data_IF_709288701355
#
_entry.id   IF_709288701355
#
_cell.length_a   1.000
_cell.length_b   1.000
_cell.length_c   1.000
_cell.angle_alpha   90.00
_cell.angle_beta   90.00
_cell.angle_gamma   90.00
#
_symmetry.space_group_name_H-M   'P 1'
#
loop_
_entity.id
_entity.type
_entity.pdbx_description
1 polymer ?
#
# COMPACT_ATOMS: atom_id res chain seq x y z
N UNK A 1 16.10 -41.50 -13.93
CA UNK A 1 15.04 -41.28 -12.64
C UNK A 1 13.61 -40.61 -13.03
N UNK A 2 12.71 -41.35 -13.30
CA UNK A 2 11.05 -40.61 -12.51
C UNK A 2 11.48 -39.71 -11.66
N UNK A 3 11.23 -38.53 -12.13
CA UNK A 3 10.89 -37.14 -10.94
C UNK A 3 9.15 -37.97 -10.70
N UNK A 4 9.22 -37.87 -9.76
CA UNK A 4 7.27 -37.89 -9.26
C UNK A 4 6.86 -36.28 -8.97
N UNK A 5 6.54 -36.25 -10.37
CA UNK A 5 5.93 -34.74 -10.39
C UNK A 5 4.43 -34.69 -9.29
N UNK A 6 4.37 -33.43 -8.08
CA UNK A 6 3.41 -33.59 -7.86
C UNK A 6 2.75 -31.72 -7.85
N UNK A 7 1.19 -31.67 -8.38
CA UNK A 7 0.87 -30.80 -8.76
C UNK A 7 0.38 -30.30 -7.39
N UNK A 8 1.63 -28.52 -6.87
CA UNK A 8 1.23 -27.72 -5.36
C UNK A 8 -0.24 -27.61 -5.17
N UNK A 9 -1.28 -27.31 -6.00
CA UNK A 9 -2.84 -27.10 -5.87
C UNK A 9 -3.21 -28.54 -5.56
N UNK A 10 -3.48 -29.46 -6.39
CA UNK A 10 -4.06 -30.41 -6.64
C UNK A 10 -3.87 -31.65 -6.15
N UNK A 11 -2.52 -31.71 -5.76
CA UNK A 11 -2.04 -33.15 -5.52
C UNK A 11 -1.87 -34.20 -6.16
N UNK A 12 -2.10 -33.47 -7.62
CA UNK A 12 -2.07 -34.75 -8.93
C UNK A 12 -0.80 -35.17 -8.84
N UNK A 13 -0.65 -36.76 -8.73
CA UNK A 13 0.71 -37.23 -9.05
C UNK A 13 0.86 -37.91 -10.41
N UNK A 14 -0.24 -38.49 -10.81
CA UNK A 14 -0.03 -38.85 -12.22
C UNK A 14 -0.04 -37.84 -13.59
N UNK A 15 1.33 -37.96 -13.86
CA UNK A 15 1.28 -37.27 -14.90
C UNK A 15 2.22 -37.64 -16.02
N UNK A 16 1.13 -38.02 -17.13
CA UNK A 16 2.44 -38.57 -18.04
C UNK A 16 2.52 -37.44 -18.91
N UNK A 17 1.98 -36.08 -19.42
CA UNK A 17 2.46 -34.98 -20.27
C UNK A 17 2.74 -33.81 -19.88
N UNK A 18 3.75 -34.06 -19.59
CA UNK A 18 3.81 -32.25 -18.67
C UNK A 18 3.98 -31.21 -19.50
N UNK A 19 3.12 -29.96 -19.45
CA UNK A 19 3.81 -28.84 -20.47
C UNK A 19 4.65 -27.57 -19.59
N UNK A 20 5.66 -27.84 -19.84
CA UNK A 20 6.77 -27.37 -18.99
C UNK A 20 6.95 -25.78 -19.62
N UNK A 21 6.89 -24.88 -18.49
CA UNK A 21 7.79 -23.43 -19.11
C UNK A 21 8.97 -23.67 -19.56
N UNK A 22 9.06 -22.23 -20.77
CA UNK A 22 10.77 -22.39 -21.39
C UNK A 22 12.06 -22.84 -20.66
N UNK A 23 12.04 -22.85 -19.95
CA UNK A 23 13.36 -22.66 -18.68
C UNK A 23 13.48 -24.55 -18.23
N UNK A 24 12.16 -24.69 -18.18
CA UNK A 24 11.69 -25.97 -17.63
C UNK A 24 12.34 -25.88 -16.15
N UNK A 25 11.77 -24.87 -15.90
CA UNK A 25 11.72 -24.59 -13.94
C UNK A 25 10.66 -24.71 -13.21
N UNK A 26 8.81 -25.32 -13.80
CA UNK A 26 7.96 -25.39 -13.76
C UNK A 26 6.89 -25.76 -15.01
N UNK A 27 5.79 -26.17 -14.44
CA UNK A 27 5.02 -26.79 -15.47
C UNK A 27 3.28 -26.56 -15.20
N UNK A 28 2.37 -26.56 -16.07
CA UNK A 28 0.78 -26.70 -15.64
C UNK A 28 0.94 -27.81 -15.57
N UNK A 29 -0.40 -28.00 -14.49
CA UNK A 29 -0.99 -29.31 -14.30
C UNK A 29 -2.13 -29.75 -15.30
N UNK A 30 -2.41 -30.60 -15.66
CA UNK A 30 -3.39 -30.98 -16.64
C UNK A 30 -4.84 -30.95 -15.81
N UNK A 31 -4.85 -31.22 -14.49
CA UNK A 31 -6.06 -31.38 -13.95
C UNK A 31 -6.91 -30.30 -13.52
N UNK A 32 -5.75 -29.12 -13.15
CA UNK A 32 -6.10 -28.20 -12.44
C UNK A 32 -5.90 -26.72 -13.29
N UNK A 33 -5.04 -26.64 -14.37
CA UNK A 33 -4.22 -25.53 -15.20
C UNK A 33 -2.92 -24.77 -13.65
N UNK A 34 -2.95 -25.14 -12.86
CA UNK A 34 -2.24 -24.47 -12.33
C UNK A 34 -0.73 -24.79 -12.56
N UNK A 35 0.39 -23.55 -12.55
CA UNK A 35 1.71 -23.62 -12.78
C UNK A 35 2.41 -24.03 -11.54
N UNK A 36 3.19 -25.05 -11.50
CA UNK A 36 4.05 -25.95 -10.69
C UNK A 36 5.49 -25.96 -10.60
N UNK A 37 6.09 -25.18 -9.63
CA UNK A 37 7.27 -25.32 -9.69
C UNK A 37 8.33 -26.35 -9.52
N UNK A 38 9.17 -27.06 -9.90
CA UNK A 38 9.83 -28.34 -9.69
C UNK A 38 10.78 -28.28 -8.85
N UNK A 39 11.24 -26.88 -8.78
CA UNK A 39 11.81 -26.71 -6.94
C UNK A 39 10.64 -25.90 -6.09
N UNK A 40 9.82 -26.18 -5.35
CA UNK A 40 8.97 -25.54 -4.43
C UNK A 40 9.59 -25.05 -3.29
N UNK A 41 10.97 -24.90 -3.13
CA UNK A 41 11.74 -23.74 -2.60
C UNK A 41 11.79 -22.36 -2.62
N UNK A 42 11.49 -22.40 -4.11
CA UNK A 42 11.66 -21.06 -5.31
C UNK A 42 10.17 -20.68 -5.44
N UNK A 43 9.39 -21.00 -5.09
CA UNK A 43 7.79 -20.61 -5.24
C UNK A 43 7.56 -19.01 -4.90
N UNK A 44 6.99 -18.00 -5.97
CA UNK A 44 6.84 -16.92 -5.29
C UNK A 44 5.84 -16.63 -4.75
N UNK A 45 5.82 -15.71 -3.14
CA UNK A 45 5.42 -15.36 -2.28
C UNK A 45 3.89 -15.20 -2.28
N UNK A 46 3.24 -15.69 -1.81
CA UNK A 46 1.38 -15.42 -1.78
C UNK A 46 1.10 -15.17 -0.28
N UNK A 47 1.23 -14.31 0.54
CA UNK A 47 1.00 -14.10 1.74
C UNK A 47 -0.03 -13.40 2.34
N UNK A 48 -0.87 -13.56 3.01
CA UNK A 48 -2.07 -13.07 3.83
C UNK A 48 -1.83 -12.76 4.88
N UNK A 49 -1.62 -11.43 5.08
CA UNK A 49 -1.50 -10.95 6.96
C UNK A 49 -2.73 -10.10 7.50
N UNK A 50 -3.33 -11.06 8.27
CA UNK A 50 -4.57 -10.29 8.92
C UNK A 50 -4.49 -9.71 10.46
N UNK A 51 -4.78 -8.13 10.70
CA UNK A 51 -4.27 -7.55 11.76
C UNK A 51 -5.80 -7.96 12.72
N UNK A 52 -4.97 -8.76 13.69
CA UNK A 52 -5.99 -9.13 15.16
C UNK A 52 -5.91 -7.94 16.11
N UNK A 53 -7.36 -7.74 17.06
CA UNK A 53 -7.08 -7.03 17.89
C UNK A 53 -6.30 -7.70 19.32
N UNK A 54 -6.97 -9.19 19.09
CA UNK A 54 -6.14 -10.01 19.96
C UNK A 54 -4.63 -10.37 20.13
N UNK A 55 -3.97 -10.17 19.52
CA UNK A 55 -2.61 -10.70 19.51
C UNK A 55 -1.58 -10.57 20.25
N UNK A 56 -0.38 -11.30 20.48
CA UNK A 56 0.46 -10.97 21.47
C UNK A 56 1.74 -10.24 20.80
N UNK A 57 2.26 -8.68 21.25
CA UNK A 57 3.35 -8.56 20.62
C UNK A 57 4.21 -9.48 20.47
N UNK A 58 4.82 -9.62 19.94
CA UNK A 58 6.13 -10.47 19.02
C UNK A 58 6.80 -9.01 18.76
N UNK A 59 7.75 -8.53 19.58
CA UNK A 59 9.14 -8.02 19.08
C UNK A 59 9.71 -8.38 17.84
N UNK A 60 9.46 -8.24 17.00
CA UNK A 60 10.70 -8.89 15.85
C UNK A 60 12.01 -7.56 15.66
N UNK A 61 12.92 -8.17 15.84
CA UNK A 61 14.18 -7.71 15.80
C UNK A 61 14.66 -7.52 14.04
N UNK A 62 14.60 -6.35 14.32
CA UNK A 62 15.14 -5.43 12.90
C UNK A 62 16.95 -5.57 12.74
N UNK A 63 17.44 -6.11 12.06
CA UNK A 63 19.02 -5.53 11.57
C UNK A 63 19.03 -3.94 10.98
N UNK A 64 17.95 -3.33 10.61
CA UNK A 64 17.54 -2.18 10.06
C UNK A 64 16.99 -1.00 11.02
N UNK A 65 17.34 -0.16 11.06
CA UNK A 65 16.79 1.03 11.72
C UNK A 65 15.70 2.10 10.70
N UNK A 66 14.43 2.12 11.20
CA UNK A 66 13.49 2.59 9.50
C UNK A 66 13.81 3.70 9.95
N UNK A 67 12.99 4.59 9.52
CA UNK A 67 12.55 5.90 9.53
C UNK A 67 10.83 5.76 9.20
N UNK A 68 9.71 5.62 10.17
CA UNK A 68 8.38 5.78 9.96
C UNK A 68 7.75 7.01 9.74
N UNK A 69 8.21 7.71 9.77
CA UNK A 69 7.63 8.96 9.73
C UNK A 69 7.61 9.72 8.99
N UNK A 70 8.12 9.44 7.30
CA UNK A 70 8.46 10.26 6.33
C UNK A 70 7.17 11.08 5.60
N UNK A 71 6.41 10.27 5.56
CA UNK A 71 5.00 10.76 5.24
C UNK A 71 4.62 11.91 5.31
N UNK A 72 4.18 13.24 4.77
CA UNK A 72 3.85 14.44 5.29
C UNK A 72 2.12 13.86 5.86
N UNK A 73 1.57 12.94 4.77
CA UNK A 73 0.07 12.61 5.47
C UNK A 73 0.09 11.97 7.28
N UNK A 74 -1.20 12.79 8.43
CA UNK A 74 -1.53 11.72 8.56
C UNK A 74 -2.66 10.30 7.98
N UNK A 75 -2.10 9.04 7.78
CA UNK A 75 -3.45 8.25 7.41
C UNK A 75 -3.93 7.46 8.33
N UNK A 76 -4.98 7.10 7.86
CA UNK A 76 -6.13 5.87 8.86
C UNK A 76 -5.46 4.49 7.85
N UNK A 77 -5.36 3.89 9.11
CA UNK A 77 -4.76 2.49 8.53
C UNK A 77 -2.98 2.52 8.78
N UNK A 78 -2.34 3.61 8.51
CA UNK A 78 -0.87 3.60 8.75
C UNK A 78 -0.44 2.56 9.02
N UNK A 79 0.48 2.10 8.44
CA UNK A 79 1.11 0.60 8.85
C UNK A 79 2.56 1.10 9.63
N UNK A 80 2.63 2.34 9.79
CA UNK A 80 4.18 2.70 10.44
C UNK A 80 4.93 1.46 11.35
N UNK A 81 4.04 1.07 11.75
CA UNK A 81 4.71 0.08 13.06
C UNK A 81 4.76 -1.32 12.85
N UNK A 82 3.98 -1.75 11.82
CA UNK A 82 4.53 -2.96 10.76
C UNK A 82 5.50 -3.24 9.81
N UNK A 83 5.68 -1.71 9.96
CA UNK A 83 7.52 -1.82 8.84
C UNK A 83 8.51 -2.75 8.67
N UNK A 84 8.60 -3.23 10.27
CA UNK A 84 9.95 -4.01 10.63
C UNK A 84 9.18 -5.61 10.32
N UNK A 85 7.99 -5.85 10.56
CA UNK A 85 7.16 -7.07 10.31
C UNK A 85 7.06 -7.56 8.63
N UNK A 86 7.09 -6.46 8.02
CA UNK A 86 6.98 -6.66 6.55
C UNK A 86 8.22 -6.70 6.12
N UNK A 87 9.27 -5.92 6.48
CA UNK A 87 10.25 -6.60 6.04
C UNK A 87 10.54 -7.68 6.34
N UNK A 88 10.76 -8.32 7.72
CA UNK A 88 10.90 -9.89 7.41
C UNK A 88 10.40 -10.72 6.83
N UNK A 89 9.03 -10.29 5.67
CA UNK A 89 8.11 -10.53 4.45
C UNK A 89 8.71 -10.71 3.61
N UNK A 90 9.97 -9.90 3.63
CA UNK A 90 10.38 -9.76 2.03
C UNK A 90 11.42 -10.64 1.55
N UNK A 91 11.76 -10.79 0.54
CA UNK A 91 12.97 -11.91 -0.28
C UNK A 91 13.40 -10.91 -0.83
N UNK A 92 14.77 -10.87 -0.67
CA UNK A 92 16.15 -10.13 -0.94
C UNK A 92 16.49 -10.12 -2.43
N UNK A 93 15.72 -11.10 -3.31
CA UNK A 93 15.78 -11.10 -4.52
C UNK A 93 15.08 -10.23 -5.59
N UNK A 94 13.47 -10.08 -4.65
CA UNK A 94 12.04 -9.34 -5.14
C UNK A 94 12.17 -7.69 -5.01
N UNK A 95 13.36 -7.45 -4.56
CA UNK A 95 13.12 -5.94 -3.84
C UNK A 95 13.88 -4.72 -5.22
N UNK A 96 13.96 -5.06 -6.36
CA UNK A 96 14.53 -4.19 -7.29
C UNK A 96 13.04 -3.38 -7.46
N UNK A 97 11.74 -4.02 -7.80
CA UNK A 97 10.43 -3.16 -7.97
C UNK A 97 9.96 -3.48 -6.99
N UNK A 98 9.14 -2.54 -6.38
CA UNK A 98 8.15 -2.48 -5.11
C UNK A 98 6.92 -1.70 -5.38
N UNK A 99 6.12 -2.54 -5.16
CA UNK A 99 4.94 -1.64 -6.20
C UNK A 99 3.84 -1.59 -4.56
N UNK A 100 3.09 -0.53 -4.69
CA UNK A 100 1.82 -0.59 -4.09
C UNK A 100 0.47 0.22 -4.80
N UNK A 101 0.03 -0.63 -5.00
CA UNK A 101 -1.37 0.04 -5.65
C UNK A 101 -2.63 0.64 -4.61
N UNK A 102 -2.17 0.46 -3.61
CA UNK A 102 -3.12 1.36 -2.70
C UNK A 102 -1.97 2.09 -1.45
N UNK A 103 -0.93 2.85 -2.07
CA UNK A 103 0.02 3.86 -1.29
C UNK A 103 -0.91 4.48 0.33
N UNK A 104 -1.64 5.17 0.24
CA UNK A 104 -2.47 6.10 1.05
C UNK A 104 -1.64 6.66 1.76
N UNK A 105 -1.27 6.58 3.19
CA UNK A 105 -0.35 7.26 3.55
C UNK A 105 1.67 7.24 3.22
N UNK A 106 1.67 5.92 2.50
CA UNK A 106 3.23 5.54 2.15
C UNK A 106 4.61 4.96 3.20
N UNK A 107 3.57 4.83 4.62
CA UNK A 107 4.60 4.34 5.38
C UNK A 107 5.27 3.34 6.07
N UNK A 108 5.51 2.39 5.23
CA UNK A 108 5.65 1.50 4.39
C UNK A 108 7.05 1.53 3.29
N UNK A 109 6.44 1.72 2.60
CA UNK A 109 6.72 2.02 1.10
C UNK A 109 7.80 3.05 1.42
N UNK A 110 7.73 4.30 1.92
CA UNK A 110 8.51 5.26 2.14
C UNK A 110 10.17 4.82 3.24
N UNK A 111 9.38 4.09 4.37
CA UNK A 111 10.64 3.65 5.05
C UNK A 111 11.42 2.69 4.69
N UNK A 112 11.28 1.23 3.64
CA UNK A 112 12.16 0.84 2.98
C UNK A 112 12.90 1.60 1.92
N UNK A 113 11.83 2.42 1.13
CA UNK A 113 12.65 3.44 0.11
C UNK A 113 13.96 4.23 0.56
N UNK A 114 13.70 4.51 2.01
CA UNK A 114 14.89 5.63 2.53
C UNK A 114 16.06 4.16 3.41
N UNK A 115 15.62 3.49 3.77
CA UNK A 115 16.27 2.35 4.36
C UNK A 115 17.12 2.06 3.09
N UNK A 116 16.85 2.81 2.01
CA UNK A 116 18.01 1.45 0.58
C UNK A 116 17.25 0.11 0.59
N UNK A 117 16.31 -0.05 1.24
CA UNK A 117 15.43 -1.86 0.88
C UNK A 117 15.55 -2.20 -0.26
N UNK A 118 14.77 -1.42 -0.70
CA UNK A 118 14.07 -1.32 -2.50
C UNK A 118 14.59 0.20 -3.38
N UNK A 119 15.20 -0.58 -4.90
CA UNK A 119 15.64 -0.11 -5.82
C UNK A 119 14.79 1.07 -5.99
N UNK A 120 13.56 0.75 -6.88
CA UNK A 120 12.38 1.47 -6.94
C UNK A 120 11.29 0.99 -6.53
N UNK A 121 10.68 2.51 -6.21
CA UNK A 121 9.24 2.20 -5.81
C UNK A 121 8.11 2.50 -6.70
N UNK A 122 7.07 1.71 -7.10
CA UNK A 122 6.34 2.42 -7.51
C UNK A 122 4.79 2.41 -7.09
N UNK A 123 4.65 4.23 -7.01
CA UNK A 123 3.49 3.89 -5.83
C UNK A 123 2.03 4.63 -6.56
N UNK A 124 0.61 4.44 -6.62
CA UNK A 124 -0.51 4.55 -6.91
C UNK A 124 -1.29 4.90 -5.64
N UNK A 125 -2.48 5.32 -5.64
CA UNK A 125 -3.57 5.93 -5.18
C UNK A 125 -5.02 5.99 -6.16
N UNK A 126 -6.07 5.09 -5.96
CA UNK A 126 -7.30 5.76 -6.66
C UNK A 126 -7.70 7.07 -6.25
N UNK A 127 -7.17 7.69 -4.99
CA UNK A 127 -7.62 9.07 -4.43
C UNK A 127 -6.92 9.82 -5.19
N UNK A 128 -7.54 10.59 -5.71
CA UNK A 128 -6.59 12.02 -6.84
C UNK A 128 -5.70 12.80 -5.81
N UNK A 129 -6.49 13.60 -4.47
CA UNK A 129 -5.61 14.23 -3.67
C UNK A 129 -3.82 13.21 -2.98
N UNK A 130 -4.62 12.13 -2.88
CA UNK A 130 -3.26 11.21 -2.36
C UNK A 130 -2.79 11.50 -3.59
N UNK A 131 -2.58 10.71 -4.68
CA UNK A 131 -2.02 11.13 -5.89
C UNK A 131 -1.52 12.32 -6.13
N UNK A 132 -2.49 13.67 -5.92
CA UNK A 132 -1.83 14.89 -6.46
C UNK A 132 -0.65 15.52 -5.15
N UNK A 133 -0.79 14.70 -4.09
CA UNK A 133 0.10 15.34 -3.18
C UNK A 133 1.37 14.33 -3.33
N UNK A 134 1.17 13.40 -3.64
CA UNK A 134 2.99 12.86 -3.96
C UNK A 134 3.11 12.91 -5.15
N UNK A 135 2.36 13.12 -6.00
CA UNK A 135 3.21 13.88 -7.15
C UNK A 135 3.66 15.00 -7.66
N UNK A 136 3.05 15.72 -6.82
CA UNK A 136 3.45 17.55 -6.43
C UNK A 136 4.76 16.72 -5.53
N UNK A 137 5.09 16.46 -4.28
CA UNK A 137 6.18 16.57 -3.80
C UNK A 137 7.32 15.92 -5.14
N UNK A 138 7.07 14.77 -5.59
CA UNK A 138 8.33 14.20 -6.33
C UNK A 138 8.85 15.04 -7.21
N UNK A 139 7.65 15.67 -8.29
CA UNK A 139 8.28 16.08 -8.83
C UNK A 139 8.42 17.96 -9.22
N UNK A 140 7.61 18.35 -8.16
CA UNK A 140 7.80 20.06 -8.11
C UNK A 140 7.83 20.64 -6.72
N UNK A 141 8.46 20.03 -5.68
CA UNK A 141 8.19 20.25 -4.66
C UNK A 141 8.01 21.55 -3.95
N UNK A 142 8.74 22.61 -4.32
CA UNK A 142 8.50 24.06 -4.42
C UNK A 142 7.22 24.36 -4.04
N UNK A 143 6.19 23.92 -5.45
CA UNK A 143 4.80 24.59 -5.35
C UNK A 143 4.03 24.38 -3.76
N UNK A 144 4.74 23.43 -2.97
CA UNK A 144 4.07 23.09 -1.52
C UNK A 144 4.96 23.78 -0.65
N UNK A 145 6.21 23.80 -0.89
CA UNK A 145 7.01 24.46 0.44
C UNK A 145 6.87 25.69 0.70
N UNK A 146 6.96 26.49 -0.75
CA UNK A 146 6.83 27.89 -0.57
C UNK A 146 5.68 28.58 -0.19
N UNK A 147 4.84 27.95 -0.49
CA UNK A 147 3.64 28.02 0.63
C UNK A 147 3.86 28.06 1.90
N UNK A 148 3.75 26.59 2.63
CA UNK A 148 4.40 26.62 3.68
C UNK A 148 4.78 27.93 4.30
N UNK A 149 6.07 27.70 3.74
CA UNK A 149 7.38 29.24 4.52
C UNK A 149 6.37 30.27 5.10
N UNK A 150 5.20 30.63 4.57
CA UNK A 150 4.54 32.28 4.75
C UNK A 150 2.97 31.94 4.97
N UNK A 151 2.24 30.33 5.00
CA UNK A 151 1.16 30.38 5.23
C UNK A 151 0.78 30.10 6.47
N UNK A 152 -0.18 30.26 7.29
CA UNK A 152 -0.76 29.34 8.39
C UNK A 152 -2.28 29.22 8.13
N UNK A 153 -2.77 28.15 7.93
CA UNK A 153 -4.37 28.26 7.47
C UNK A 153 -5.23 28.12 8.40
N UNK A 154 -6.55 29.05 8.52
CA UNK A 154 -7.51 29.69 8.89
C UNK A 154 -8.53 28.64 9.20
N UNK A 155 -9.46 28.55 10.13
CA UNK A 155 -10.47 27.46 10.31
C UNK A 155 -11.32 27.92 8.79
N UNK A 156 -11.36 28.88 8.35
CA UNK A 156 -12.03 29.11 6.55
C UNK A 156 -11.48 28.28 5.68
N UNK A 157 -10.49 28.23 5.61
CA UNK A 157 -9.39 27.59 4.49
C UNK A 157 -9.65 26.06 4.54
N UNK A 158 -9.72 25.75 5.89
CA UNK A 158 -10.04 24.21 6.30
C UNK A 158 -11.14 23.96 5.73
N UNK A 159 -12.43 24.47 6.00
CA UNK A 159 -13.59 24.54 5.37
C UNK A 159 -13.68 24.78 3.77
N UNK A 160 -13.17 25.78 3.23
CA UNK A 160 -13.02 25.56 2.02
C UNK A 160 -12.56 24.46 1.28
N UNK A 161 -11.21 23.86 1.74
CA UNK A 161 -10.50 22.93 1.48
C UNK A 161 -10.94 21.69 1.49
N UNK A 162 -12.09 21.13 2.51
CA UNK A 162 -12.81 20.03 2.68
C UNK A 162 -14.31 20.19 1.44
N UNK A 163 -14.94 21.57 1.77
CA UNK A 163 -15.88 21.49 0.56
C UNK A 163 -15.17 20.92 -1.01
N UNK A 164 -13.91 21.65 -1.49
CA UNK A 164 -13.26 21.36 -2.44
C UNK A 164 -13.17 20.15 -2.78
N UNK A 165 -12.60 19.45 -2.05
CA UNK A 165 -12.60 17.98 -1.83
C UNK A 165 -13.89 17.01 -2.11
N UNK A 166 -14.45 16.99 -1.21
CA UNK A 166 -16.16 17.22 -1.10
C UNK A 166 -16.93 17.02 -2.84
N UNK A 167 -16.59 17.71 -3.25
CA UNK A 167 -17.32 18.12 -5.25
C UNK A 167 -16.44 17.52 -6.04
N UNK A 168 -15.90 18.42 -6.94
CA UNK A 168 -14.87 18.62 -8.16
C UNK A 168 -13.54 18.59 -8.41
N UNK A 169 -13.03 17.32 -7.41
CA UNK A 169 -11.71 17.20 -6.89
C UNK A 169 -10.73 16.38 -7.71
N UNK A 170 -11.73 15.40 -8.90
CA UNK A 170 -10.85 15.70 -10.30
C UNK A 170 -10.85 16.59 -11.16
N UNK A 171 -11.16 17.47 -11.35
CA UNK A 171 -11.55 18.83 -12.08
C UNK A 171 -10.71 20.00 -11.62
N UNK A 172 -9.86 19.66 -10.59
CA UNK A 172 -9.11 20.55 -9.90
C UNK A 172 -7.08 20.43 -10.37
N UNK A 173 -7.03 21.59 -10.27
CA UNK A 173 -5.35 21.76 -11.22
C UNK A 173 -4.39 20.66 -9.77
N UNK A 174 -3.93 19.37 -10.31
CA UNK A 174 -2.77 18.79 -9.12
C UNK A 174 -2.03 19.58 -7.95
N UNK A 175 -1.92 21.21 -8.26
CA UNK A 175 -1.25 21.74 -7.13
C UNK A 175 -2.71 22.16 -5.87
N UNK A 176 -3.64 22.60 -6.44
CA UNK A 176 -4.01 22.80 -5.57
C UNK A 176 -5.41 21.73 -5.18
N UNK A 177 -5.38 20.51 -5.57
CA UNK A 177 -5.62 19.30 -5.23
C UNK A 177 -4.33 18.66 -3.47
N UNK A 178 -3.34 18.62 -4.20
CA UNK A 178 -2.60 18.71 -2.65
C UNK A 178 -2.37 19.57 -1.98
N UNK A 179 -2.45 20.86 -2.17
CA UNK A 179 -2.92 21.90 -1.59
C UNK A 179 -3.86 21.86 -0.47
N UNK A 180 -5.29 21.48 -0.91
CA UNK A 180 -6.17 21.20 -0.07
C UNK A 180 -6.26 19.97 0.34
N UNK A 181 -5.49 19.26 0.03
CA UNK A 181 -5.36 17.19 0.72
C UNK A 181 -4.33 17.41 2.04
N UNK A 182 -3.12 18.36 1.58
CA UNK A 182 -3.19 18.57 2.77
C UNK A 182 -2.55 19.83 4.36
N UNK A 183 -3.86 20.69 3.71
CA UNK A 183 -4.49 21.57 4.69
C UNK A 183 -5.49 20.63 5.37
N UNK A 184 -6.34 19.67 4.59
CA UNK A 184 -7.75 18.91 4.95
C UNK A 184 -6.85 17.73 6.27
N UNK A 185 -5.96 17.40 5.08
CA UNK A 185 -5.24 16.08 6.26
C UNK A 185 -4.29 16.73 7.80
N UNK A 186 -3.86 17.98 7.42
CA UNK A 186 -3.10 18.37 8.82
C UNK A 186 -3.92 19.07 9.95
N UNK A 187 -5.06 19.79 9.37
CA UNK A 187 -6.26 20.42 10.63
C UNK A 187 -7.58 18.79 10.56
N UNK A 188 -7.78 18.30 10.41
CA UNK A 188 -8.71 16.92 10.71
C UNK A 188 -8.48 16.78 11.54
N UNK A 189 -9.69 16.11 12.49
CA UNK A 189 -9.02 14.78 13.50
C UNK A 189 -8.69 13.40 12.43
N UNK A 190 -7.81 12.58 13.29
CA UNK A 190 -6.88 11.94 12.45
C UNK A 190 -6.61 11.92 10.78
N UNK A 191 -6.94 13.27 10.50
CA UNK A 191 -6.57 13.35 9.24
C UNK A 191 -7.23 12.97 7.71
N UNK A 192 -8.25 12.39 8.60
CA UNK A 192 -9.69 12.24 7.75
C UNK A 192 -10.19 13.31 6.84
N UNK A 193 -10.34 13.31 5.93
CA UNK A 193 -10.96 14.47 4.81
C UNK A 193 -12.67 14.97 5.29
N UNK A 194 -13.52 14.25 5.91
CA UNK A 194 -15.18 14.07 5.83
C UNK A 194 -14.73 14.56 7.57
N UNK A 195 -13.73 14.66 8.72
CA UNK A 195 -14.04 14.75 9.81
C UNK A 195 -14.22 16.28 10.29
N UNK A 196 -14.12 16.76 11.53
CA UNK A 196 -14.09 17.66 12.07
C UNK A 196 -12.89 18.48 11.98
N UNK A 197 -12.35 19.65 12.13
CA UNK A 197 -11.41 20.37 12.62
C UNK A 197 -10.49 20.24 14.16
N UNK A 198 -9.43 20.22 14.04
CA UNK A 198 -8.95 19.92 15.52
C UNK A 198 -9.49 21.04 16.22
N UNK A 199 -9.69 20.85 17.31
CA UNK A 199 -10.33 21.83 18.70
C UNK A 199 -11.78 21.44 18.48
N UNK A 200 -12.44 21.02 17.35
CA UNK A 200 -13.44 21.35 17.07
C UNK A 200 -14.13 22.10 16.34
N UNK A 201 -16.02 22.54 15.92
CA UNK A 201 -16.47 23.79 15.04
C UNK A 201 -15.85 24.91 15.71
N UNK A 202 -15.67 25.09 17.03
CA UNK A 202 -15.84 26.20 18.00
C UNK A 202 -14.17 26.16 18.74
N UNK A 203 -13.06 25.55 18.47
CA UNK A 203 -11.94 25.82 18.71
C UNK A 203 -11.02 26.62 18.49
N UNK A 204 -10.02 27.00 19.15
CA UNK A 204 -8.66 28.07 19.23
C UNK A 204 -8.03 27.79 17.91
N UNK A 205 -7.40 28.75 17.14
CA UNK A 205 -6.71 28.39 16.37
C UNK A 205 -5.11 27.85 16.46
N UNK A 206 -4.39 27.96 17.66
CA UNK A 206 -3.39 27.02 18.41
C UNK A 206 -4.14 24.89 18.05
N UNK A 207 -5.39 25.16 18.90
CA UNK A 207 -6.02 24.04 18.37
C UNK A 207 -5.97 23.08 17.14
N UNK A 208 -6.54 24.27 15.97
CA UNK A 208 -6.78 23.74 14.74
C UNK A 208 -5.05 23.30 14.10
N UNK A 209 -4.14 24.66 14.36
CA UNK A 209 -2.72 24.19 13.84
C UNK A 209 -2.20 23.38 14.20
N UNK A 210 -2.20 22.67 15.62
CA UNK A 210 -1.46 21.82 16.68
C UNK A 210 -0.74 20.55 15.94
N UNK A 211 -1.24 20.85 14.90
CA UNK A 211 -0.62 19.35 14.00
C UNK A 211 0.30 20.10 12.44
N UNK A 212 0.38 21.49 12.51
CA UNK A 212 0.47 22.51 11.34
C UNK A 212 2.06 22.79 11.71
N UNK A 213 2.93 22.13 11.21
CA UNK A 213 4.30 22.49 11.77
C UNK A 213 4.78 22.42 9.84
N UNK A 214 5.04 23.69 9.68
CA UNK A 214 5.42 24.08 8.68
C UNK A 214 7.08 23.90 8.29
N UNK A 215 7.97 23.62 9.59
CA UNK A 215 9.56 23.58 8.91
C UNK A 215 9.93 21.82 8.91
N UNK A 216 8.63 20.86 9.56
CA UNK A 216 8.89 19.24 9.57
C UNK A 216 8.26 19.00 8.46
N UNK A 217 6.93 19.96 7.90
CA UNK A 217 6.94 19.08 6.71
C UNK A 217 7.27 19.59 5.38
N UNK A 218 7.95 20.80 5.34
CA UNK A 218 8.72 21.10 4.32
C UNK A 218 10.32 19.85 4.66
N UNK A 219 10.86 19.66 5.43
CA UNK A 219 11.72 18.88 5.73
C UNK A 219 10.99 17.27 5.02
N UNK A 220 10.27 16.95 5.74
CA UNK A 220 9.35 15.36 5.03
C UNK A 220 9.33 16.00 3.03
N UNK A 221 9.01 16.56 3.07
CA UNK A 221 8.31 16.76 1.44
C UNK A 221 10.33 16.87 0.63
N UNK A 222 11.01 17.35 1.16
CA UNK A 222 12.61 17.56 0.55
C UNK A 222 13.17 16.35 0.93
N UNK A 223 12.76 15.70 2.00
CA UNK A 223 13.17 14.55 1.90
C UNK A 223 13.18 12.95 0.97
N UNK A 224 11.34 13.17 0.64
CA UNK A 224 10.70 12.32 -0.88
C UNK A 224 11.04 12.76 -1.78
N UNK A 225 11.71 13.85 -2.15
CA UNK A 225 11.73 14.31 -3.42
C UNK A 225 13.40 14.21 -3.62
N UNK A 226 14.08 14.29 -2.84
CA UNK A 226 15.23 13.26 -2.68
C UNK A 226 15.92 11.91 -3.80
N UNK A 227 14.15 11.83 -3.21
CA UNK A 227 14.07 10.08 -4.33
C UNK A 227 13.32 9.93 -5.28
N UNK A 228 13.31 11.09 -5.99
CA UNK A 228 12.52 11.47 -7.42
C UNK A 228 12.52 10.52 -8.41
N UNK A 229 14.09 9.98 -8.57
CA UNK A 229 14.61 9.66 -9.79
C UNK A 229 14.17 7.70 -9.39
N UNK A 230 13.72 7.46 -8.09
CA UNK A 230 13.90 6.32 -8.04
C UNK A 230 12.27 5.54 -7.76
N UNK A 231 11.09 6.60 -8.35
CA UNK A 231 10.12 6.67 -7.49
C UNK A 231 8.89 7.28 -8.76
N UNK A 232 7.97 6.21 -9.20
CA UNK A 232 6.95 6.00 -10.22
C UNK A 232 5.71 6.74 -9.35
N UNK A 233 4.60 7.39 -10.39
CA UNK A 233 3.43 7.67 -9.02
C UNK A 233 2.58 7.52 -10.27
N UNK A 234 1.57 6.94 -10.24
CA UNK A 234 -0.16 6.54 -10.82
C UNK A 234 -1.11 7.05 -10.35
N UNK A 235 -2.48 6.90 -10.98
CA UNK A 235 -3.35 7.04 -10.60
C UNK A 235 -4.24 6.43 -11.24
N UNK A 236 -4.11 4.99 -10.94
CA UNK A 236 -4.79 3.68 -11.91
C UNK A 236 -5.38 3.13 -11.04
N UNK A 237 -6.15 2.03 -12.14
CA UNK A 237 -7.46 0.99 -11.40
C UNK A 237 -5.94 0.10 -10.59
N UNK A 238 -5.90 -0.05 -9.28
CA UNK A 238 -5.16 -0.67 -8.33
C UNK A 238 -5.34 -2.07 -8.66
N UNK A 239 -6.07 -2.91 -9.29
CA UNK A 239 -6.12 -4.02 -10.40
C UNK A 239 -5.14 -4.56 -11.70
N UNK A 240 -5.62 -3.18 -12.24
CA UNK A 240 -4.90 -3.13 -13.27
C UNK A 240 -3.39 -2.75 -13.00
N UNK A 241 -3.19 -1.96 -12.38
CA UNK A 241 -1.98 -2.20 -12.10
C UNK A 241 -1.08 -3.14 -11.40
N UNK A 242 -2.05 -3.93 -10.45
CA UNK A 242 -1.35 -5.16 -9.99
C UNK A 242 -1.15 -6.68 -11.42
N UNK A 243 -2.43 -6.37 -12.09
CA UNK A 243 -1.79 -7.23 -13.41
C UNK A 243 -0.97 -6.37 -14.22
N UNK A 244 -0.88 -5.65 -14.50
CA UNK A 244 0.80 -5.06 -15.34
C UNK A 244 1.87 -5.09 -14.85
N UNK A 245 1.83 -5.68 -13.06
CA UNK A 245 3.17 -5.10 -12.60
C UNK A 245 3.54 -7.00 -11.70
N UNK A 246 2.57 -7.64 -12.21
CA UNK A 246 3.20 -8.95 -11.88
C UNK A 246 4.33 -9.60 -12.13
N UNK A 247 4.24 -9.15 -13.92
CA UNK A 247 5.34 -9.94 -14.74
C UNK A 247 6.69 -9.32 -14.62
N UNK A 248 6.87 -8.41 -13.57
CA UNK A 248 7.95 -7.21 -13.52
C UNK A 248 9.11 -8.50 -12.97
N UNK A 249 10.17 -8.65 -13.60
CA UNK A 249 11.16 -9.24 -12.86
C UNK A 249 11.49 -8.65 -11.31
N UNK A 250 12.28 -9.77 -10.31
CA UNK A 250 12.60 -9.03 -8.69
C UNK A 250 11.70 -8.12 -8.25
N UNK A 251 10.43 -8.48 -8.31
CA UNK A 251 9.26 -7.28 -8.23
C UNK A 251 8.25 -7.97 -6.44
N UNK A 252 8.24 -7.18 -6.12
CA UNK A 252 6.98 -7.23 -4.83
C UNK A 252 5.86 -6.31 -4.96
N UNK A 253 5.02 -6.56 -4.59
CA UNK A 253 3.93 -6.02 -4.40
C UNK A 253 2.67 -6.17 -3.10
N UNK A 254 2.86 -5.20 -3.01
CA UNK A 254 2.70 -4.37 -1.43
C UNK A 254 1.21 -4.11 -1.80
N UNK A 255 0.13 -4.89 -0.87
CA UNK A 255 -1.50 -4.55 -0.95
C UNK A 255 -2.09 -4.17 0.41
N UNK A 256 -1.96 -3.20 0.08
CA UNK A 256 -3.25 -2.80 1.53
C UNK A 256 -4.32 -1.98 1.17
N UNK A 257 -5.37 -2.79 0.94
CA UNK A 257 -6.75 -2.25 0.30
C UNK A 257 -7.21 -1.79 1.71
N UNK A 258 -8.20 -1.02 1.37
CA UNK A 258 -9.45 -1.00 2.49
C UNK A 258 -10.19 -1.57 3.06
N UNK A 259 -9.69 -1.68 4.25
CA UNK A 259 -10.50 -2.76 5.06
C UNK A 259 -12.20 -2.70 4.61
N UNK A 260 -12.69 -3.91 5.25
CA UNK A 260 -14.21 -4.60 4.73
C UNK A 260 -14.96 -3.62 5.41
N UNK A 261 -14.65 -3.51 7.08
CA UNK A 261 -15.04 -2.53 7.73
C UNK A 261 -14.90 -1.29 8.37
N UNK A 262 -16.10 -0.17 7.86
CA UNK A 262 -15.51 0.89 8.34
C UNK A 262 -14.91 1.75 7.33
N UNK A 263 -14.85 1.45 6.19
CA UNK A 263 -14.23 2.07 5.23
C UNK A 263 -14.77 3.50 4.78
N UNK A 264 -16.25 3.26 4.05
CA UNK A 264 -16.98 4.79 3.97
C UNK A 264 -16.32 5.81 4.76
N UNK A 265 -16.49 5.81 6.13
CA UNK A 265 -16.21 6.83 6.81
C UNK A 265 -14.53 7.08 7.22
N UNK A 266 -13.63 6.52 6.83
CA UNK A 266 -12.39 6.87 7.01
C UNK A 266 -11.44 7.32 5.47
N UNK A 267 -11.62 6.78 4.29
CA UNK A 267 -11.64 6.30 2.39
C UNK A 267 -12.71 7.40 1.91
N UNK A 268 -12.29 8.24 1.20
CA UNK A 268 -13.03 9.13 0.02
C UNK A 268 -13.08 7.76 -1.03
N UNK A 269 -12.19 7.14 -1.44
CA UNK A 269 -12.40 5.74 -2.48
C UNK A 269 -12.37 4.90 -1.37
N UNK A 270 -13.18 3.63 -1.65
CA UNK A 270 -13.86 2.67 -0.63
C UNK A 270 -13.96 1.21 -1.44
N UNK A 271 -13.59 0.12 -1.09
CA UNK A 271 -14.11 -1.08 -1.61
C UNK A 271 -15.69 -1.36 -0.87
N UNK A 272 -16.23 -2.17 -1.89
CA UNK A 272 -17.83 -2.98 -2.08
C UNK A 272 -16.96 -4.01 -1.68
N UNK A 273 -18.15 -5.27 -1.08
CA UNK A 273 -17.85 -6.62 -0.83
C UNK A 273 -17.21 -7.28 -2.69
N UNK A 274 -18.27 -6.59 -3.79
CA UNK A 274 -17.51 -7.30 -5.27
C UNK A 274 -16.23 -6.80 -5.52
N UNK A 275 -15.77 -5.51 -5.05
CA UNK A 275 -14.50 -4.71 -5.92
C UNK A 275 -13.01 -5.89 -4.34
N UNK A 276 -13.62 -6.42 -3.39
CA UNK A 276 -12.50 -7.34 -2.76
C UNK A 276 -12.73 -8.42 -3.48
N UNK A 277 -13.97 -9.13 -3.56
CA UNK A 277 -13.90 -10.06 -4.93
C UNK A 277 -13.11 -10.20 -5.52
N UNK A 278 -13.25 -9.37 -6.58
CA UNK A 278 -12.39 -8.91 -7.63
C UNK A 278 -11.07 -9.28 -7.37
N UNK A 279 -10.55 -8.40 -6.74
CA UNK A 279 -8.80 -8.34 -5.93
C UNK A 279 -8.49 -10.20 -5.83
N UNK A 280 -9.21 -10.54 -5.03
CA UNK A 280 -9.01 -11.76 -4.88
C UNK A 280 -9.09 -12.54 -5.91
N UNK A 281 -10.14 -12.50 -6.59
CA UNK A 281 -10.12 -13.58 -8.02
C UNK A 281 -8.91 -13.20 -8.39
N UNK A 282 -8.38 -11.64 -9.10
CA UNK A 282 -6.84 -11.63 -9.86
C UNK A 282 -6.22 -11.95 -8.84
N UNK A 283 -5.63 -11.88 -7.55
CA UNK A 283 -4.08 -12.59 -6.98
C UNK A 283 -4.18 -13.94 -7.25
N UNK A 284 -5.18 -14.48 -7.22
CA UNK A 284 -5.20 -15.71 -7.21
C UNK A 284 -5.23 -16.48 -8.36
N UNK A 285 -6.21 -15.81 -9.75
CA UNK A 285 -5.38 -16.16 -10.85
C UNK A 285 -4.55 -15.95 -11.24
N UNK A 286 -3.81 -14.90 -10.82
CA UNK A 286 -2.31 -14.80 -11.93
C UNK A 286 -1.11 -15.71 -10.29
N UNK A 287 -1.64 -16.04 -9.28
CA UNK A 287 -0.53 -16.77 -8.44
C UNK A 287 -0.95 -18.00 -8.83
N UNK A 288 -2.09 -18.67 -9.38
CA UNK A 288 -1.93 -19.97 -9.96
C UNK A 288 -1.81 -20.41 -11.22
N UNK A 289 -1.69 -19.15 -12.29
CA UNK A 289 -1.25 -19.47 -13.37
C UNK A 289 0.19 -19.47 -13.59
N UNK A 290 0.60 -18.82 -13.01
CA UNK A 290 2.56 -18.43 -13.56
C UNK A 290 3.25 -18.07 -12.14
N UNK A 291 4.57 -17.94 -12.19
CA UNK A 291 5.37 -18.08 -11.34
C UNK A 291 5.53 -16.01 -11.35
N UNK A 292 5.04 -15.09 -10.48
CA UNK A 292 5.33 -13.60 -10.67
C UNK A 292 6.13 -13.22 -9.53
N UNK A 293 5.66 -12.12 -9.33
CA UNK A 293 5.97 -10.90 -8.31
C UNK A 293 5.18 -11.63 -7.14
N UNK A 294 6.25 -11.19 -5.74
CA UNK A 294 5.79 -11.61 -4.77
C UNK A 294 4.55 -10.80 -4.39
N UNK A 295 3.73 -11.32 -3.50
CA UNK A 295 2.18 -10.65 -3.46
C UNK A 295 2.00 -10.98 -1.77
N UNK A 296 2.35 -9.56 -1.09
CA UNK A 296 1.85 -9.03 -0.02
C UNK A 296 0.94 -8.37 0.49
N UNK A 297 -0.38 -9.36 0.92
CA UNK A 297 -1.66 -8.08 1.30
C UNK A 297 -1.66 -8.29 2.73
N UNK A 298 -2.61 -7.15 3.19
CA UNK A 298 -2.82 -6.65 4.25
C UNK A 298 -3.90 -6.42 4.69
N UNK A 299 -4.99 -6.58 5.86
CA UNK A 299 -6.18 -7.01 5.66
C UNK A 299 -6.04 -6.45 7.31
N UNK A 300 -7.87 -6.26 7.85
CA UNK A 300 -8.27 -6.52 9.23
C UNK A 300 -8.68 -8.00 9.32
N UNK A 301 -8.31 -8.51 10.67
CA UNK A 301 -8.90 -9.60 10.37
C UNK A 301 -10.65 -10.06 10.59
N UNK A 302 -10.98 -11.05 9.73
CA UNK A 302 -12.34 -11.34 9.18
C UNK A 302 -12.62 -12.83 8.38
N UNK A 303 -13.15 -13.42 9.47
CA UNK A 303 -13.77 -14.83 8.52
C UNK A 303 -14.13 -15.37 7.44
N UNK A 304 -14.44 -13.83 6.92
CA UNK A 304 -15.19 -13.64 5.73
C UNK A 304 -14.15 -13.90 4.46
N UNK A 305 -12.62 -12.93 5.23
CA UNK A 305 -11.79 -12.80 3.72
C UNK A 305 -10.87 -13.82 4.30
N UNK A 306 -10.66 -14.63 5.32
CA UNK A 306 -10.32 -15.91 5.26
C UNK A 306 -10.71 -16.73 4.44
N UNK A 307 -11.74 -16.82 4.60
CA UNK A 307 -12.74 -17.56 3.49
C UNK A 307 -12.74 -17.40 1.78
N UNK A 308 -12.55 -16.41 1.94
CA UNK A 308 -11.90 -15.61 0.18
C UNK A 308 -10.94 -16.23 -0.33
N UNK A 309 -10.29 -16.15 0.38
CA UNK A 309 -8.28 -16.80 0.11
C UNK A 309 -8.20 -17.93 0.10
N UNK A 310 -7.85 -18.57 -0.92
CA UNK A 310 -7.26 -19.78 -1.36
C UNK A 310 -6.05 -20.43 -1.15
N UNK A 311 -5.03 -19.26 -1.45
CA UNK A 311 -3.83 -19.95 -1.84
C UNK A 311 -2.60 -19.48 -1.02
N UNK A 312 -3.52 -17.71 -0.39
CA UNK A 312 -1.74 -17.29 0.20
C UNK A 312 -1.58 -18.55 1.51
N UNK A 313 -0.12 -17.78 1.56
CA UNK A 313 0.09 -18.28 3.69
C UNK A 313 -0.80 -17.21 4.16
N UNK A 314 -1.52 -17.94 5.16
CA UNK A 314 -2.13 -16.58 6.41
C UNK A 314 -1.59 -16.69 7.54
N UNK A 315 -1.17 -15.46 7.93
CA UNK A 315 -0.36 -14.99 8.99
C UNK A 315 -1.16 -13.98 10.01
N UNK A 316 -2.07 -13.94 11.24
CA UNK A 316 -2.83 -13.26 12.15
C UNK A 316 -1.27 -12.21 12.76
N UNK A 317 -1.56 -11.18 12.97
CA UNK A 317 -0.56 -10.11 13.56
C UNK A 317 -1.18 -9.01 14.30
N UNK A 318 -0.92 -8.88 15.39
CA UNK A 318 -1.66 -7.86 16.98
C UNK A 318 -1.73 -6.73 16.23
N UNK A 319 -2.88 -5.86 16.19
CA UNK A 319 -3.27 -4.44 16.07
C UNK A 319 -2.08 -3.42 16.48
N UNK A 320 -1.62 -4.13 17.98
CA UNK A 320 -0.70 -2.86 18.68
C UNK A 320 0.39 -2.40 17.55
N UNK A 321 0.61 -3.03 16.56
CA UNK A 321 1.76 -2.43 15.31
C UNK A 321 1.06 -1.66 14.19
N UNK A 322 -0.27 -1.18 14.79
CA UNK A 322 -1.23 -0.16 13.82
C UNK A 322 -2.19 0.90 14.62
N UNK A 323 -1.73 0.82 15.63
CA UNK A 323 -2.77 2.45 16.46
C UNK A 323 -1.42 3.66 16.25
#
# INVERSE_FOLDING_TARGET
MIKNFKCQYCYNEEVEDLTFNKDKTGYWCEVCDGFTLVNQKDTGRYLLILEDSSGKNESIASTIKFKKRLSPLRYPGGKSKMVNYIYNQLDNKKMNHFVSPYTGGGSVEFALLEAGVINHLHINDNDFGVYALYWVIFNMPFALTERLKTYTPSREDFYKAQLTIKKDFDKINIVEAAWNTLIVNRLAYSGIFNANPLGGKKGTPQQLTSRWNPDELIRRIEKLHSFSDQVTITNQDACEMIEESYWWDQTTIFIDPPYVNKASSLYRCYYKEEDHIKLNCLLDTLYHGFDGADLIITYDNNEWLESLYLYPTVKAVSRAYTI
#
